data_IF_107088153878
#
_entry.id   IF_107088153878
#
_cell.length_a   1.000
_cell.length_b   1.000
_cell.length_c   1.000
_cell.angle_alpha   90.00
_cell.angle_beta   90.00
_cell.angle_gamma   90.00
#
_symmetry.space_group_name_H-M   'P 1'
#
loop_
_entity.id
_entity.type
_entity.pdbx_description
1 polymer ?
#
# COMPACT_ATOMS: atom_id res chain seq x y z
N UNK A 1 -11.78 19.77 25.42
CA UNK A 1 -11.55 18.43 25.50
C UNK A 1 -11.14 17.78 23.89
N UNK A 2 -10.35 16.82 24.79
CA UNK A 2 -10.17 16.29 23.43
C UNK A 2 -10.79 16.01 21.93
N UNK A 3 -10.36 15.85 20.46
CA UNK A 3 -11.00 14.73 19.89
C UNK A 3 -10.47 13.78 19.73
N UNK A 4 -10.09 12.71 20.84
CA UNK A 4 -9.78 11.68 20.78
C UNK A 4 -9.76 11.22 22.53
N UNK A 5 -10.32 9.99 22.58
CA UNK A 5 -9.84 9.51 24.14
C UNK A 5 -10.32 7.71 23.28
N UNK A 6 -8.73 7.22 23.90
CA UNK A 6 -9.12 6.26 23.74
C UNK A 6 -9.75 5.48 25.30
N UNK A 7 -10.54 4.63 25.21
CA UNK A 7 -11.14 4.42 26.77
C UNK A 7 -10.60 3.01 27.47
N UNK A 8 -9.66 2.78 27.92
CA UNK A 8 -9.14 1.32 28.36
C UNK A 8 -9.18 1.67 30.05
N UNK A 9 -9.20 0.55 30.77
CA UNK A 9 -8.77 0.15 32.01
C UNK A 9 -7.22 0.12 32.38
N UNK A 10 -6.79 0.39 31.24
CA UNK A 10 -4.92 0.08 31.37
C UNK A 10 -4.16 0.67 30.24
N UNK A 11 -4.28 2.02 30.42
CA UNK A 11 -3.66 3.33 29.57
C UNK A 11 -2.20 2.55 29.63
N UNK A 12 -1.61 2.48 30.68
CA UNK A 12 -0.01 2.24 30.15
C UNK A 12 0.10 0.90 29.45
N UNK A 13 -0.95 -0.15 28.92
CA UNK A 13 -0.89 -1.14 27.69
C UNK A 13 -0.54 -0.55 26.10
N UNK A 14 -0.72 1.05 26.11
CA UNK A 14 -0.69 1.81 24.78
C UNK A 14 0.45 2.84 24.86
N UNK A 15 1.07 2.60 23.64
CA UNK A 15 2.15 3.28 23.49
C UNK A 15 2.18 4.97 23.60
N UNK A 16 3.26 5.90 23.84
CA UNK A 16 2.64 7.18 24.07
C UNK A 16 1.99 7.80 22.51
N UNK A 17 1.20 8.93 23.01
CA UNK A 17 0.35 9.30 22.04
C UNK A 17 0.84 10.00 20.43
N UNK A 18 2.07 10.09 21.08
CA UNK A 18 3.32 10.51 19.68
C UNK A 18 3.64 9.64 18.61
N UNK A 19 3.45 8.22 19.01
CA UNK A 19 3.53 7.27 18.22
C UNK A 19 2.26 6.74 17.87
N UNK A 20 0.93 7.38 18.22
CA UNK A 20 -0.16 7.10 17.90
C UNK A 20 -1.20 8.10 17.25
N UNK A 21 -0.68 9.44 17.51
CA UNK A 21 -1.76 10.22 16.35
C UNK A 21 -0.67 11.33 16.28
N UNK A 22 -0.62 12.42 15.08
CA UNK A 22 -0.14 13.90 15.07
C UNK A 22 -1.35 14.55 14.93
N UNK A 23 -1.19 15.91 14.39
CA UNK A 23 -1.92 17.04 14.01
C UNK A 23 -2.62 17.04 12.84
N UNK A 24 -2.33 16.07 11.82
CA UNK A 24 -2.76 15.83 10.73
C UNK A 24 -2.61 17.23 9.97
N UNK A 25 -1.63 17.92 10.10
CA UNK A 25 -0.53 18.85 9.27
C UNK A 25 0.03 18.74 7.72
N UNK A 26 0.35 18.93 7.05
CA UNK A 26 1.04 18.56 5.99
C UNK A 26 2.78 18.22 6.71
N UNK A 27 3.20 17.43 6.04
CA UNK A 27 4.58 17.47 6.53
C UNK A 27 5.73 18.20 6.05
N UNK A 28 6.63 19.04 6.49
CA UNK A 28 7.20 20.22 5.95
C UNK A 28 8.42 19.06 6.79
N UNK A 29 9.86 19.26 6.20
CA UNK A 29 10.89 18.94 6.36
C UNK A 29 11.82 20.80 7.24
N UNK A 30 10.76 20.94 8.01
CA UNK A 30 11.54 22.29 8.89
C UNK A 30 11.21 22.11 10.33
N UNK A 31 12.31 22.16 11.51
CA UNK A 31 11.90 21.72 12.82
C UNK A 31 10.91 22.64 13.11
N UNK A 32 10.34 23.58 12.45
CA UNK A 32 8.73 24.12 13.44
C UNK A 32 7.93 23.53 12.70
N UNK A 33 7.72 23.15 11.75
CA UNK A 33 6.73 22.44 11.16
C UNK A 33 6.46 21.00 11.77
N UNK A 34 7.83 20.45 11.95
CA UNK A 34 8.04 18.43 12.89
C UNK A 34 7.54 18.84 14.39
N UNK A 35 7.56 20.14 14.97
CA UNK A 35 7.23 20.59 16.19
C UNK A 35 5.79 20.65 16.02
N UNK A 36 5.01 21.91 15.10
CA UNK A 36 3.65 21.70 15.02
C UNK A 36 3.02 20.41 14.90
N UNK A 37 3.67 19.00 14.43
CA UNK A 37 2.97 17.79 14.17
C UNK A 37 3.09 16.70 15.25
N UNK A 38 3.74 17.59 16.70
CA UNK A 38 3.64 16.46 17.83
C UNK A 38 2.29 16.80 18.39
N UNK A 39 1.65 15.31 18.60
CA UNK A 39 0.12 15.47 18.84
C UNK A 39 -0.32 16.26 20.50
N UNK A 40 -1.29 16.95 20.73
CA UNK A 40 -1.30 16.93 22.52
C UNK A 40 -2.73 16.46 23.01
N UNK A 41 -2.98 16.81 24.43
CA UNK A 41 -4.02 16.17 24.58
C UNK A 41 -5.53 16.66 23.74
N UNK A 42 -4.86 17.92 22.99
CA UNK A 42 -6.01 18.39 21.96
C UNK A 42 -6.13 17.56 20.65
N UNK A 43 -5.06 16.16 20.47
CA UNK A 43 -5.62 15.56 19.08
C UNK A 43 -5.85 14.13 20.10
N UNK A 44 -5.23 13.82 20.90
CA UNK A 44 -5.24 12.36 21.73
C UNK A 44 -5.31 12.32 22.82
N UNK A 45 -6.09 11.43 24.20
CA UNK A 45 -5.98 11.29 25.46
C UNK A 45 -6.51 9.75 25.38
N UNK A 46 -6.09 9.26 26.61
CA UNK A 46 -6.04 8.35 26.92
C UNK A 46 -7.03 7.81 28.49
N UNK A 47 -8.00 7.11 28.61
CA UNK A 47 -8.93 7.72 29.73
C UNK A 47 -9.33 6.53 30.29
N UNK A 48 -9.95 6.54 31.26
CA UNK A 48 -10.24 5.37 32.16
C UNK A 48 -11.93 5.31 31.92
N UNK A 49 -12.17 4.04 32.29
CA UNK A 49 -13.95 4.55 32.62
C UNK A 49 -14.53 4.98 33.37
N UNK A 50 -13.50 5.56 34.62
CA UNK A 50 -13.75 6.52 35.41
C UNK A 50 -14.32 7.86 35.05
N UNK A 51 -13.18 8.30 34.05
CA UNK A 51 -13.30 9.33 33.66
C UNK A 51 -14.18 9.70 32.57
N UNK A 52 -14.63 8.68 31.87
CA UNK A 52 -15.39 8.71 30.61
C UNK A 52 -16.98 8.90 31.82
N UNK A 53 -17.15 7.76 33.01
CA UNK A 53 -18.22 8.05 33.37
C UNK A 53 -18.15 9.62 34.01
N UNK A 54 -17.03 10.11 34.14
CA UNK A 54 -17.59 11.69 34.79
C UNK A 54 -17.79 12.02 33.55
N UNK A 55 -16.89 12.26 32.74
CA UNK A 55 -17.15 13.48 31.39
C UNK A 55 -18.61 13.24 30.59
N UNK A 56 -19.13 11.66 30.91
CA UNK A 56 -20.47 11.56 30.27
C UNK A 56 -21.99 11.24 30.72
N UNK A 57 -21.79 10.86 32.56
CA UNK A 57 -22.40 10.23 32.77
C UNK A 57 -22.80 9.13 33.05
N UNK A 58 -22.74 8.66 34.42
CA UNK A 58 -22.32 7.76 35.59
C UNK A 58 -24.20 6.62 35.08
N UNK A 59 -24.94 7.29 35.25
CA UNK A 59 -26.78 6.89 35.23
C UNK A 59 -27.32 6.51 34.04
N UNK A 60 -28.26 5.99 33.75
CA UNK A 60 -28.88 5.98 32.23
C UNK A 60 -29.02 7.02 32.12
N UNK A 61 -30.17 7.64 32.93
CA UNK A 61 -30.61 8.81 32.92
C UNK A 61 -29.74 10.31 32.08
N UNK A 62 -28.56 10.30 32.61
CA UNK A 62 -27.22 10.60 32.27
C UNK A 62 -26.68 10.66 31.51
N UNK A 63 -26.40 9.42 31.15
CA UNK A 63 -25.33 9.02 30.36
C UNK A 63 -25.80 9.12 28.96
N UNK A 64 -24.53 10.18 27.92
CA UNK A 64 -24.77 10.53 26.82
C UNK A 64 -24.04 10.01 26.02
N UNK A 65 -23.35 8.39 26.17
CA UNK A 65 -22.26 7.84 25.58
C UNK A 65 -23.61 6.50 25.25
N UNK A 66 -23.64 6.07 23.73
CA UNK A 66 -24.23 4.85 22.71
C UNK A 66 -23.12 4.04 22.19
N UNK A 67 -23.05 2.81 22.86
CA UNK A 67 -22.68 2.03 21.37
C UNK A 67 -23.08 2.64 20.22
N UNK A 68 -21.97 2.73 18.93
CA UNK A 68 -23.10 2.45 17.99
C UNK A 68 -22.94 1.46 17.57
N UNK A 69 -23.42 0.53 17.14
CA UNK A 69 -23.49 -0.70 16.49
C UNK A 69 -22.25 -1.09 15.12
N UNK A 70 -21.35 -1.65 15.45
CA UNK A 70 -20.21 -1.44 14.27
C UNK A 70 -18.64 -0.62 14.97
N UNK A 71 -19.10 0.01 15.99
CA UNK A 71 -17.76 0.41 16.77
C UNK A 71 -17.39 -0.20 17.67
N UNK A 72 -16.70 -1.72 18.01
CA UNK A 72 -16.90 -2.13 18.85
C UNK A 72 -17.65 -2.88 19.76
N UNK A 73 -17.46 -4.07 20.16
CA UNK A 73 -18.56 -4.79 20.84
C UNK A 73 -17.80 -4.82 22.37
N UNK A 74 -18.51 -5.09 23.63
CA UNK A 74 -17.47 -4.64 24.93
C UNK A 74 -17.83 -6.45 25.30
N UNK A 75 -16.69 -6.16 26.12
CA UNK A 75 -16.35 -7.58 26.72
C UNK A 75 -17.54 -8.52 27.22
N UNK A 76 -18.21 -7.36 28.37
CA UNK A 76 -19.05 -8.14 29.38
C UNK A 76 -20.40 -8.64 29.26
N UNK A 77 -20.73 -8.44 27.84
CA UNK A 77 -21.70 -9.15 27.26
C UNK A 77 -22.16 -10.76 26.79
N UNK A 78 -20.81 -11.28 26.19
CA UNK A 78 -20.76 -12.27 25.52
C UNK A 78 -20.46 -13.50 26.60
N UNK A 79 -21.94 -14.05 26.92
CA UNK A 79 -21.92 -15.71 27.39
C UNK A 79 -21.65 -16.55 25.68
N UNK A 80 -20.66 -17.90 26.12
CA UNK A 80 -19.53 -18.22 25.27
C UNK A 80 -21.00 -18.88 24.05
N UNK A 81 -22.00 -19.30 24.23
CA UNK A 81 -22.86 -19.71 23.26
C UNK A 81 -23.68 -18.51 22.31
N UNK A 82 -23.55 -17.35 22.49
CA UNK A 82 -23.98 -16.14 21.56
C UNK A 82 -22.89 -15.65 20.73
N UNK A 83 -21.72 -16.08 20.52
CA UNK A 83 -20.52 -15.63 19.51
C UNK A 83 -20.60 -15.49 18.21
N UNK A 84 -21.53 -16.19 17.84
CA UNK A 84 -22.09 -16.59 16.54
C UNK A 84 -23.26 -15.79 15.77
N UNK A 85 -23.72 -15.01 16.96
CA UNK A 85 -24.38 -13.87 16.38
C UNK A 85 -24.33 -12.32 16.46
N UNK A 86 -23.47 -12.12 17.01
CA UNK A 86 -22.86 -10.73 17.40
C UNK A 86 -21.93 -10.21 15.96
N UNK A 87 -22.69 -9.60 14.67
CA UNK A 87 -21.96 -8.94 13.94
C UNK A 87 -20.80 -7.84 14.60
N UNK A 88 -19.48 -7.94 14.31
CA UNK A 88 -18.44 -7.20 14.74
C UNK A 88 -17.97 -5.94 12.87
N UNK A 89 -18.66 -4.80 12.85
CA UNK A 89 -17.59 -3.80 12.11
C UNK A 89 -16.78 -3.05 12.89
N UNK A 90 -16.08 -3.02 11.59
CA UNK A 90 -14.66 -2.38 12.25
C UNK A 90 -14.13 -1.50 11.17
N UNK A 91 -13.52 -0.30 11.63
CA UNK A 91 -13.24 0.77 11.24
C UNK A 91 -11.88 1.56 11.14
N UNK A 92 -11.64 1.86 9.92
CA UNK A 92 -10.02 2.82 9.81
C UNK A 92 -10.19 4.24 10.02
N UNK A 93 -9.54 4.17 10.43
CA UNK A 93 -9.18 5.97 10.86
C UNK A 93 -8.06 6.69 10.42
N UNK A 94 -7.78 7.61 9.82
CA UNK A 94 -6.71 7.73 8.59
C UNK A 94 -6.04 9.59 8.87
N UNK A 95 -5.29 9.81 9.85
CA UNK A 95 -4.69 11.01 9.92
C UNK A 95 -4.23 11.84 8.71
N UNK A 96 -4.11 11.04 8.13
CA UNK A 96 -2.62 11.30 6.91
C UNK A 96 -3.48 13.27 6.08
N UNK A 97 -2.53 13.76 5.94
CA UNK A 97 -2.62 15.00 5.24
C UNK A 97 -3.12 14.55 4.06
N UNK A 98 -4.10 15.87 3.21
CA UNK A 98 -4.16 15.50 1.99
C UNK A 98 -2.86 15.21 0.93
N UNK A 99 -1.90 16.01 1.30
CA UNK A 99 -0.61 16.26 0.84
C UNK A 99 0.23 14.31 0.79
N UNK A 100 -0.23 13.60 1.05
CA UNK A 100 0.11 12.33 1.17
C UNK A 100 -0.95 11.46 0.28
N UNK A 101 -2.43 11.79 0.80
CA UNK A 101 -3.39 11.05 0.33
C UNK A 101 -3.99 11.17 -1.15
N UNK A 102 -3.61 12.59 -1.95
CA UNK A 102 -3.65 12.72 -3.29
C UNK A 102 -3.08 11.83 -3.89
N UNK A 103 -2.47 10.89 -3.64
CA UNK A 103 -0.86 10.25 -4.56
C UNK A 103 -1.02 8.56 -4.52
N UNK A 104 -1.33 8.08 -5.83
CA UNK A 104 -1.28 6.56 -5.55
C UNK A 104 -0.40 6.02 -5.02
N UNK A 105 0.69 6.53 -4.63
CA UNK A 105 1.79 5.13 -4.25
C UNK A 105 1.12 5.30 -3.13
N UNK A 106 1.14 6.16 -2.29
CA UNK A 106 1.35 6.77 -0.88
C UNK A 106 -0.38 6.26 -0.43
N UNK A 107 -1.42 6.41 -0.91
CA UNK A 107 -2.59 5.94 -0.48
C UNK A 107 -2.69 4.02 -0.69
N UNK A 108 -2.46 3.55 -1.91
CA UNK A 108 -2.65 2.44 -2.06
C UNK A 108 -1.49 1.60 -2.21
N UNK A 109 -0.37 1.70 -2.01
CA UNK A 109 1.08 1.11 -2.13
C UNK A 109 1.91 1.38 -0.51
N UNK A 110 1.35 2.56 0.62
CA UNK A 110 1.72 2.60 1.65
C UNK A 110 0.58 2.56 2.69
N UNK A 111 -0.29 3.45 2.56
CA UNK A 111 -0.98 3.47 3.53
C UNK A 111 -2.29 2.13 3.65
N UNK A 112 -2.83 1.81 2.73
CA UNK A 112 -3.88 0.85 2.75
C UNK A 112 -3.21 -0.55 2.75
N UNK A 113 -1.63 -0.43 2.23
CA UNK A 113 -0.76 -1.87 2.58
C UNK A 113 -0.22 -2.05 3.74
N UNK A 114 0.28 -1.05 4.42
CA UNK A 114 0.29 -0.80 5.89
C UNK A 114 -0.72 -0.99 6.83
N UNK A 115 -2.15 -0.47 6.97
CA UNK A 115 -2.99 -0.81 7.46
C UNK A 115 -3.61 -2.32 6.95
N UNK A 116 -4.06 -2.87 6.10
CA UNK A 116 -3.84 -4.26 5.57
C UNK A 116 -3.11 -5.58 6.44
N UNK A 117 -2.28 -4.99 6.78
CA UNK A 117 -0.64 -5.62 7.20
C UNK A 117 -1.10 -5.99 8.91
N UNK A 118 -1.80 -4.79 9.41
CA UNK A 118 -2.28 -4.53 10.80
C UNK A 118 -3.30 -5.92 10.83
N UNK A 119 -4.05 -5.01 9.62
CA UNK A 119 -5.58 -6.15 10.04
C UNK A 119 -5.45 -7.51 9.81
N UNK A 120 -4.67 -8.09 9.30
CA UNK A 120 -4.20 -10.22 9.16
C UNK A 120 -3.24 -10.20 9.91
N UNK A 121 -2.24 -9.30 10.11
CA UNK A 121 -1.19 -9.98 11.38
C UNK A 121 -1.44 -9.67 12.43
N UNK A 122 -1.84 -8.51 13.25
CA UNK A 122 -1.93 -7.82 14.24
C UNK A 122 -3.40 -8.25 15.31
N UNK A 123 -4.83 -8.04 14.87
CA UNK A 123 -5.96 -8.23 15.21
C UNK A 123 -6.81 -8.59 15.56
N UNK A 124 -6.74 -10.49 14.00
CA UNK A 124 -8.08 -11.27 14.32
C UNK A 124 -7.22 -12.39 13.64
N UNK A 125 -7.90 -13.40 13.84
CA UNK A 125 -7.78 -14.92 13.66
C UNK A 125 -8.22 -15.06 11.97
N UNK A 126 -7.83 -15.88 11.36
CA UNK A 126 -7.95 -15.81 9.75
C UNK A 126 -9.53 -16.40 9.37
N UNK A 127 -10.42 -15.94 8.51
CA UNK A 127 -9.79 -14.71 7.99
C UNK A 127 -10.46 -13.58 8.52
N UNK A 128 -9.65 -12.19 8.03
CA UNK A 128 -9.79 -11.35 9.26
C UNK A 128 -11.43 -10.40 8.60
N UNK A 129 -12.21 -9.86 9.62
CA UNK A 129 -13.09 -9.23 9.67
C UNK A 129 -13.55 -8.38 8.67
N UNK A 130 -14.84 -8.12 7.98
CA UNK A 130 -14.90 -6.73 7.26
C UNK A 130 -14.52 -5.89 7.85
N UNK A 131 -14.21 -4.72 6.88
CA UNK A 131 -14.17 -2.84 7.10
C UNK A 131 -14.99 -2.30 6.56
N UNK A 132 -16.45 -1.58 7.24
CA UNK A 132 -17.18 -0.85 6.83
C UNK A 132 -17.21 0.62 6.92
N UNK A 133 -16.47 1.24 7.34
CA UNK A 133 -15.57 2.78 7.45
C UNK A 133 -14.61 3.04 7.29
N UNK A 134 -14.04 3.90 6.45
CA UNK A 134 -12.94 4.82 6.54
C UNK A 134 -12.99 6.00 6.89
N UNK A 135 -12.12 6.82 7.62
CA UNK A 135 -12.66 8.08 7.95
C UNK A 135 -11.44 8.52 7.74
N UNK A 136 -11.35 9.76 6.92
CA UNK A 136 -10.70 10.68 6.99
C UNK A 136 -10.58 11.96 7.28
N UNK A 137 -10.62 12.20 8.17
CA UNK A 137 -11.05 13.47 8.85
C UNK A 137 -10.00 15.01 8.99
N UNK A 138 -8.32 15.07 8.23
CA UNK A 138 -7.97 16.11 7.74
C UNK A 138 -8.51 16.12 6.29
N UNK A 139 -9.26 15.22 5.87
CA UNK A 139 -8.81 15.70 3.88
C UNK A 139 -10.74 15.17 3.88
N UNK A 140 -10.66 16.15 2.52
CA UNK A 140 -11.77 16.46 2.07
C UNK A 140 -12.28 15.30 1.05
N UNK A 141 -13.26 15.42 0.86
CA UNK A 141 -13.75 14.20 -0.79
C UNK A 141 -12.62 14.36 -1.65
N UNK A 142 -12.50 15.71 -2.01
CA UNK A 142 -11.44 15.66 -2.83
C UNK A 142 -9.70 15.20 -3.33
N UNK A 143 -9.80 15.65 -1.17
CA UNK A 143 -8.00 15.58 -0.78
C UNK A 143 -7.27 13.99 -0.99
N UNK A 144 -8.60 13.04 -0.71
CA UNK A 144 -7.91 11.60 -0.65
C UNK A 144 -7.46 11.29 -2.20
N UNK A 145 -8.30 11.29 -3.36
CA UNK A 145 -8.52 11.26 -4.48
C UNK A 145 -7.29 11.69 -5.12
N UNK A 146 -6.29 10.76 -5.65
CA UNK A 146 -5.28 11.20 -7.06
C UNK A 146 -6.01 11.68 -8.19
N UNK A 147 -5.10 12.40 -9.10
CA UNK A 147 -5.36 12.94 -10.09
C UNK A 147 -5.50 11.56 -11.33
N UNK A 148 -4.48 10.21 -11.18
CA UNK A 148 -5.21 9.82 -12.40
C UNK A 148 -5.99 8.66 -11.47
N UNK A 149 -6.75 9.39 -10.66
CA UNK A 149 -8.18 8.62 -9.96
C UNK A 149 -8.00 6.75 -9.16
N UNK A 150 -6.60 6.76 -9.43
CA UNK A 150 -6.65 4.97 -8.71
C UNK A 150 -7.24 4.65 -7.38
N UNK A 151 -6.96 5.69 -6.49
CA UNK A 151 -7.19 5.54 -5.14
C UNK A 151 -8.52 5.53 -5.18
N UNK A 152 -9.58 6.04 -6.07
CA UNK A 152 -11.08 5.87 -5.93
C UNK A 152 -11.55 4.07 -6.31
N UNK A 153 -10.96 4.01 -7.52
CA UNK A 153 -10.76 2.94 -7.91
C UNK A 153 -10.41 1.82 -7.10
N UNK A 154 -9.33 1.76 -6.76
CA UNK A 154 -8.65 0.63 -5.82
C UNK A 154 -9.33 0.30 -4.36
N UNK A 155 -10.03 1.68 -4.11
CA UNK A 155 -10.75 1.52 -2.67
C UNK A 155 -11.96 0.78 -2.97
N UNK A 156 -12.52 0.88 -3.84
CA UNK A 156 -13.99 0.73 -4.36
C UNK A 156 -13.83 -0.67 -4.88
N UNK A 157 -12.67 -1.32 -5.55
CA UNK A 157 -12.80 -2.40 -5.76
C UNK A 157 -12.38 -3.33 -4.84
N UNK A 158 -11.45 -3.06 -3.91
CA UNK A 158 -11.09 -3.85 -2.38
C UNK A 158 -11.89 -3.71 -1.68
N UNK A 159 -12.86 -2.82 -1.50
CA UNK A 159 -13.75 -2.78 -0.18
C UNK A 159 -15.09 -2.10 -0.66
N UNK A 160 -15.69 -2.98 -1.85
CA UNK A 160 -17.24 -2.30 -2.67
C UNK A 160 -18.12 -1.61 -1.38
N UNK A 161 -18.60 -2.43 -0.01
CA UNK A 161 -19.18 -1.78 0.91
C UNK A 161 -18.78 -0.49 1.77
N UNK A 162 -17.44 -0.50 1.60
CA UNK A 162 -16.73 0.91 2.80
C UNK A 162 -17.32 2.12 2.42
N UNK A 163 -18.15 2.65 3.41
CA UNK A 163 -18.39 4.10 3.87
C UNK A 163 -17.23 4.93 3.72
N UNK A 164 -17.36 5.66 3.03
CA UNK A 164 -15.69 7.08 3.31
C UNK A 164 -16.61 8.43 4.25
N UNK A 165 -15.94 8.56 4.99
CA UNK A 165 -16.19 9.78 5.63
C UNK A 165 -14.89 10.98 5.59
N UNK A 166 -15.16 11.76 5.55
CA UNK A 166 -14.39 13.13 5.24
C UNK A 166 -14.25 14.18 6.28
N UNK A 167 -13.51 14.98 6.20
CA UNK A 167 -13.65 16.43 6.75
C UNK A 167 -14.67 16.98 7.30
N UNK A 168 -15.69 17.14 6.72
CA UNK A 168 -17.13 17.44 7.21
C UNK A 168 -17.54 16.51 7.56
N UNK A 169 -17.83 15.34 7.35
CA UNK A 169 -18.29 14.58 8.18
C UNK A 169 -18.41 14.01 9.62
N UNK A 170 -16.74 14.19 9.25
CA UNK A 170 -16.01 14.18 11.02
C UNK A 170 -16.52 15.89 11.98
N UNK A 171 -16.26 16.71 10.83
CA UNK A 171 -16.74 17.97 12.16
C UNK A 171 -18.34 17.93 12.34
N UNK A 172 -18.70 17.45 11.87
CA UNK A 172 -20.68 16.93 11.90
C UNK A 172 -20.64 16.25 13.11
N UNK A 173 -19.59 15.13 13.51
CA UNK A 173 -19.80 14.65 14.36
C UNK A 173 -19.09 15.13 15.37
N UNK A 174 -18.18 15.91 15.60
CA UNK A 174 -17.19 16.50 16.39
C UNK A 174 -18.47 17.48 17.23
N UNK A 175 -19.19 18.70 16.20
CA UNK A 175 -20.00 19.38 16.71
C UNK A 175 -21.63 18.57 17.04
N UNK A 176 -21.92 17.72 16.72
CA UNK A 176 -23.09 16.81 17.31
C UNK A 176 -22.64 15.95 18.31
N UNK A 177 -21.67 15.93 18.89
CA UNK A 177 -21.03 14.92 19.88
C UNK A 177 -20.50 15.82 21.42
N UNK A 178 -19.65 17.17 21.04
CA UNK A 178 -19.29 18.06 22.21
C UNK A 178 -18.45 17.16 22.80
N UNK A 179 -17.73 16.18 22.37
CA UNK A 179 -16.63 15.53 23.54
C UNK A 179 -16.08 14.32 21.75
N UNK A 180 -15.18 14.34 21.52
CA UNK A 180 -14.81 14.05 20.10
C UNK A 180 -13.47 12.96 19.85
N UNK A 181 -13.44 11.97 19.19
CA UNK A 181 -12.76 10.70 18.66
C UNK A 181 -11.46 10.29 17.47
N UNK A 182 -10.60 10.50 17.66
CA UNK A 182 -9.42 10.34 16.68
C UNK A 182 -7.69 9.67 16.83
N UNK A 183 -7.40 8.92 15.99
CA UNK A 183 -5.67 8.01 16.17
C UNK A 183 -5.44 8.26 14.63
N UNK A 184 -3.86 7.88 14.98
CA UNK A 184 -2.84 7.37 13.84
C UNK A 184 -1.36 7.14 13.97
N UNK A 185 -0.61 6.00 13.70
CA UNK A 185 0.65 5.74 13.87
C UNK A 185 1.97 6.63 13.72
N UNK A 186 2.96 6.39 14.27
CA UNK A 186 4.11 7.08 13.66
C UNK A 186 5.05 6.52 14.16
N UNK A 187 6.30 6.39 13.59
CA UNK A 187 7.32 5.68 14.32
C UNK A 187 9.06 5.36 14.20
N UNK A 188 9.98 4.48 14.42
CA UNK A 188 11.64 4.58 14.15
C UNK A 188 12.03 4.16 12.87
N UNK A 189 10.97 3.54 12.03
CA UNK A 189 11.15 2.64 10.97
C UNK A 189 11.11 3.86 9.94
N UNK A 190 9.72 4.31 10.06
CA UNK A 190 9.26 5.59 9.25
C UNK A 190 9.91 6.34 9.42
N UNK A 191 10.06 6.96 10.94
CA UNK A 191 11.13 8.26 10.97
C UNK A 191 12.33 8.52 10.41
N UNK A 192 13.45 6.99 11.02
CA UNK A 192 14.77 7.05 10.49
C UNK A 192 15.66 6.14 9.59
N UNK A 193 14.85 5.43 9.46
CA UNK A 193 15.69 4.00 8.46
C UNK A 193 15.51 4.19 6.95
N UNK A 194 13.81 4.00 6.79
CA UNK A 194 12.90 3.67 5.55
C UNK A 194 12.36 4.66 5.20
N UNK A 195 11.53 5.67 5.79
CA UNK A 195 10.87 6.67 5.01
C UNK A 195 9.39 6.84 4.57
N UNK A 196 9.02 5.10 4.87
CA UNK A 196 7.79 4.12 5.12
C UNK A 196 6.71 4.31 6.27
N UNK A 197 6.09 4.86 5.99
CA UNK A 197 4.55 4.56 6.75
C UNK A 197 4.55 2.91 7.62
N UNK A 198 4.28 2.58 6.02
CA UNK A 198 3.79 0.76 6.16
C UNK A 198 4.84 0.16 6.43
N UNK A 199 5.81 0.73 7.15
CA UNK A 199 6.49 -0.47 7.28
C UNK A 199 6.76 -0.80 8.82
N UNK A 200 5.99 0.37 9.52
CA UNK A 200 5.92 -0.07 11.10
C UNK A 200 5.05 -1.00 11.35
N UNK A 201 4.23 -1.08 10.66
CA UNK A 201 3.57 -2.31 11.07
C UNK A 201 4.03 -3.58 10.19
N UNK A 202 4.35 -3.32 9.06
CA UNK A 202 4.49 -4.78 7.80
C UNK A 202 6.18 -5.52 8.70
N UNK A 203 7.19 -4.65 8.62
CA UNK A 203 8.64 -5.14 9.35
C UNK A 203 8.50 -5.81 10.34
N UNK A 204 7.75 -4.92 11.16
CA UNK A 204 7.51 -5.69 13.17
C UNK A 204 6.82 -6.90 13.05
N UNK A 205 6.04 -7.05 12.42
CA UNK A 205 4.80 -8.12 12.13
C UNK A 205 5.52 -9.45 11.24
N UNK A 206 6.62 -9.00 10.39
CA UNK A 206 7.30 -10.04 9.90
C UNK A 206 8.16 -10.56 10.93
N UNK A 207 8.66 -9.34 11.45
CA UNK A 207 9.59 -9.90 12.60
C UNK A 207 9.36 -11.03 13.94
N UNK A 208 7.63 -10.89 14.21
CA UNK A 208 7.35 -11.26 15.14
C UNK A 208 6.79 -12.41 14.48
N UNK A 209 6.81 -13.31 13.43
CA UNK A 209 6.15 -14.48 12.68
C UNK A 209 4.03 -14.17 12.17
N UNK A 210 3.98 -13.07 12.03
CA UNK A 210 2.58 -12.46 12.21
C UNK A 210 1.87 -12.34 10.76
N UNK A 211 3.10 -11.92 10.08
CA UNK A 211 3.18 -12.00 8.55
C UNK A 211 3.69 -12.53 7.70
N UNK A 212 3.49 -13.11 6.72
CA UNK A 212 4.48 -13.79 5.90
C UNK A 212 5.69 -12.97 5.34
N UNK A 213 6.55 -13.36 5.23
CA UNK A 213 8.00 -12.35 4.34
C UNK A 213 8.12 -12.23 2.91
N UNK A 214 6.93 -12.77 2.53
CA UNK A 214 6.74 -12.99 0.87
C UNK A 214 5.29 -12.46 0.29
N UNK A 215 4.46 -11.66 1.58
CA UNK A 215 3.24 -10.87 0.92
C UNK A 215 2.47 -11.64 0.91
N UNK A 216 1.69 -12.75 1.05
CA UNK A 216 0.28 -13.27 0.86
C UNK A 216 -0.34 -12.91 1.08
N UNK A 217 0.02 -12.30 2.41
CA UNK A 217 -1.48 -11.48 3.27
C UNK A 217 -2.09 -10.11 2.42
N UNK A 218 -1.49 -10.06 1.21
CA UNK A 218 -2.03 -8.99 0.39
C UNK A 218 -2.77 -8.95 -0.89
N UNK A 219 -2.67 -10.81 -1.11
CA UNK A 219 -3.28 -11.52 -2.04
C UNK A 219 -5.16 -10.84 -2.06
N UNK A 220 -5.45 -10.93 -1.08
CA UNK A 220 -6.75 -11.08 -1.18
C UNK A 220 -7.02 -9.62 -1.77
N UNK A 221 -6.72 -8.39 -1.13
CA UNK A 221 -6.91 -7.16 -1.72
C UNK A 221 -6.54 -7.22 -3.50
N UNK A 222 -5.37 -7.50 -3.26
CA UNK A 222 -4.99 -7.68 -4.98
C UNK A 222 -5.88 -8.21 -6.18
N UNK A 223 -6.51 -10.14 -5.63
CA UNK A 223 -7.56 -10.40 -6.30
C UNK A 223 -8.81 -9.77 -6.12
N UNK A 224 -8.75 -9.06 -4.96
CA UNK A 224 -10.53 -8.04 -5.66
C UNK A 224 -10.36 -6.70 -6.63
N UNK A 225 -9.06 -6.37 -6.67
CA UNK A 225 -8.55 -5.06 -7.84
C UNK A 225 -8.40 -5.61 -8.84
N UNK A 226 -7.85 -7.19 -8.90
CA UNK A 226 -7.80 -8.16 -10.42
C UNK A 226 -9.44 -8.30 -11.03
N UNK A 227 -10.43 -8.89 -9.91
CA UNK A 227 -11.60 -9.40 -10.47
C UNK A 227 -12.59 -7.86 -10.78
N UNK A 228 -12.41 -7.37 -9.99
CA UNK A 228 -13.10 -5.36 -10.80
C UNK A 228 -12.50 -4.92 -11.67
N UNK A 229 -11.62 -5.24 -12.35
CA UNK A 229 -10.77 -5.41 -13.67
C UNK A 229 -11.64 -6.29 -14.52
N UNK A 230 -11.72 -7.59 -14.46
CA UNK A 230 -12.37 -8.69 -14.87
C UNK A 230 -11.20 -9.80 -15.68
N UNK A 231 -10.15 -9.32 -14.76
CA UNK A 231 -9.09 -10.53 -14.72
C UNK A 231 -9.57 -12.01 -14.42
N UNK A 232 -9.47 -13.18 -14.79
CA UNK A 232 -10.32 -14.71 -14.63
C UNK A 232 -8.38 -14.78 -13.64
N UNK A 233 -8.87 -15.91 -12.38
CA UNK A 233 -7.74 -16.29 -12.00
C UNK A 233 -8.11 -17.82 -12.37
N UNK A 234 -7.20 -18.58 -12.74
CA UNK A 234 -7.30 -19.87 -13.06
C UNK A 234 -7.77 -21.02 -11.62
N UNK A 235 -8.85 -21.77 -12.05
CA UNK A 235 -9.53 -21.94 -10.90
C UNK A 235 -10.79 -21.12 -10.41
N UNK A 236 -10.67 -20.21 -10.62
CA UNK A 236 -12.14 -19.39 -9.87
C UNK A 236 -13.23 -19.37 -10.65
N UNK A 237 -13.35 -20.83 -11.36
CA UNK A 237 -14.79 -21.21 -12.72
C UNK A 237 -16.13 -20.95 -11.95
N UNK A 238 -16.78 -20.28 -12.10
CA UNK A 238 -18.46 -19.49 -12.01
C UNK A 238 -18.74 -19.22 -10.32
N UNK A 239 -17.75 -19.04 -9.85
CA UNK A 239 -17.99 -18.98 -8.45
C UNK A 239 -18.42 -17.69 -7.86
N UNK A 240 -18.78 -16.84 -8.38
CA UNK A 240 -19.06 -15.77 -8.21
C UNK A 240 -19.38 -15.52 -6.79
N UNK A 241 -19.75 -16.57 -5.97
CA UNK A 241 -19.83 -16.28 -4.50
C UNK A 241 -19.01 -17.22 -3.46
N UNK A 242 -18.22 -17.95 -4.28
CA UNK A 242 -17.60 -19.36 -3.12
C UNK A 242 -16.70 -18.72 -2.16
N UNK A 243 -16.53 -18.80 -0.89
CA UNK A 243 -15.51 -18.61 -0.10
C UNK A 243 -14.66 -19.96 -0.14
N UNK A 244 -14.28 -20.45 -1.34
CA UNK A 244 -13.44 -21.61 -1.43
C UNK A 244 -11.97 -21.50 -2.04
N UNK A 245 -11.48 -20.10 -1.63
CA UNK A 245 -9.81 -19.76 -1.37
C UNK A 245 -9.23 -20.71 -0.68
N UNK A 246 -10.72 -20.76 0.43
CA UNK A 246 -10.00 -21.65 2.01
C UNK A 246 -9.38 -23.24 1.38
N UNK A 247 -9.82 -23.94 0.52
CA UNK A 247 -10.01 -25.95 0.66
C UNK A 247 -8.20 -25.91 0.34
N UNK A 248 -7.51 -25.32 -0.33
CA UNK A 248 -6.54 -25.03 -0.58
C UNK A 248 -5.13 -23.98 -0.04
N UNK A 249 -4.01 -24.77 1.01
CA UNK A 249 -3.13 -23.61 0.67
C UNK A 249 -2.24 -23.11 -0.33
N UNK A 250 -2.58 -21.85 -0.61
CA UNK A 250 -2.22 -21.41 -1.69
C UNK A 250 -0.65 -21.53 -2.55
N UNK A 251 -0.71 -22.07 -3.24
CA UNK A 251 0.87 -22.01 -4.06
C UNK A 251 1.78 -21.25 -3.31
N UNK A 252 2.90 -21.26 -3.13
CA UNK A 252 3.48 -20.20 -2.39
C UNK A 252 3.67 -19.21 -3.48
N UNK A 253 4.28 -19.59 -5.21
CA UNK A 253 4.25 -18.56 -6.11
C UNK A 253 3.04 -18.41 -7.31
N UNK A 254 2.44 -17.41 -7.31
CA UNK A 254 1.72 -17.51 -8.99
C UNK A 254 2.62 -18.23 -9.67
N UNK A 255 1.44 -18.89 -10.61
CA UNK A 255 2.33 -19.27 -12.21
C UNK A 255 1.57 -18.36 -13.05
N UNK A 256 2.43 -18.07 -14.36
CA UNK A 256 1.78 -17.39 -15.24
C UNK A 256 2.11 -18.05 -16.57
N UNK A 257 1.26 -17.66 -17.57
CA UNK A 257 1.47 -18.42 -19.16
C UNK A 257 3.16 -17.98 -19.82
N UNK A 258 3.41 -17.44 -19.36
CA UNK A 258 4.27 -16.23 -20.12
C UNK A 258 5.18 -15.26 -19.49
N UNK A 259 6.32 -14.58 -19.80
CA UNK A 259 7.06 -13.78 -19.05
C UNK A 259 7.11 -12.26 -19.69
N UNK A 260 6.02 -11.97 -18.94
CA UNK A 260 5.52 -10.47 -19.73
C UNK A 260 6.36 -9.66 -19.44
N UNK A 261 7.05 -8.71 -20.03
CA UNK A 261 8.09 -7.67 -19.72
C UNK A 261 7.19 -6.30 -19.67
N UNK A 262 7.32 -5.58 -18.84
CA UNK A 262 6.23 -4.08 -19.25
C UNK A 262 6.99 -2.97 -18.47
N UNK A 263 7.07 -2.21 -20.16
CA UNK A 263 7.93 -1.09 -19.62
C UNK A 263 7.00 0.38 -19.46
N UNK A 264 7.14 0.89 -18.34
CA UNK A 264 6.48 2.15 -18.74
C UNK A 264 6.92 3.44 -18.60
N UNK A 265 6.77 3.69 -19.94
CA UNK A 265 7.23 4.78 -20.57
C UNK A 265 7.11 5.98 -20.38
N UNK A 266 8.12 6.91 -19.77
CA UNK A 266 7.57 8.16 -18.78
C UNK A 266 7.27 9.60 -20.01
N UNK A 267 7.73 9.33 -21.57
CA UNK A 267 8.47 9.86 -22.11
C UNK A 267 7.58 11.11 -22.73
N UNK A 268 5.93 11.30 -22.81
CA UNK A 268 4.64 11.98 -22.36
C UNK A 268 4.76 12.87 -20.98
N UNK A 269 6.01 12.78 -20.26
CA UNK A 269 5.75 13.39 -18.57
C UNK A 269 6.69 14.17 -18.38
N UNK A 270 7.13 15.21 -17.03
CA UNK A 270 8.20 15.72 -16.93
C UNK A 270 9.34 15.04 -16.95
N UNK A 271 9.50 13.50 -15.94
CA UNK A 271 10.32 12.94 -15.36
C UNK A 271 10.73 11.72 -16.08
N UNK A 272 11.74 11.82 -16.99
CA UNK A 272 11.91 10.89 -18.24
C UNK A 272 13.37 10.83 -18.30
N UNK A 273 13.44 10.14 -19.73
CA UNK A 273 15.02 9.31 -19.99
C UNK A 273 15.30 10.48 -21.07
N UNK A 274 16.49 10.50 -21.08
CA UNK A 274 16.85 10.95 -22.75
C UNK A 274 16.19 10.36 -23.83
N UNK A 275 15.63 10.70 -24.79
CA UNK A 275 15.20 10.47 -25.99
C UNK A 275 15.86 9.18 -26.32
N UNK A 276 17.61 9.47 -27.28
CA UNK A 276 18.20 8.35 -27.43
C UNK A 276 18.01 7.42 -26.57
N UNK A 277 18.50 7.27 -25.33
CA UNK A 277 18.82 6.46 -24.27
C UNK A 277 17.15 5.46 -24.22
N UNK A 278 16.39 6.22 -24.52
CA UNK A 278 15.14 5.82 -24.44
C UNK A 278 14.65 4.43 -25.79
N UNK A 279 15.18 5.45 -27.03
CA UNK A 279 15.04 4.78 -28.13
C UNK A 279 15.70 3.51 -27.97
N UNK A 280 16.95 3.20 -27.32
CA UNK A 280 18.43 2.32 -27.30
C UNK A 280 18.19 1.12 -26.23
N UNK A 281 16.80 1.54 -25.30
CA UNK A 281 16.54 0.79 -24.10
C UNK A 281 15.07 -0.16 -24.93
N UNK A 282 14.09 1.03 -25.62
CA UNK A 282 13.40 -0.25 -26.24
C UNK A 282 14.14 -1.56 -27.53
N UNK A 283 15.02 -0.99 -28.07
CA UNK A 283 15.56 -1.62 -28.93
C UNK A 283 16.36 -2.73 -28.14
N UNK A 284 16.85 -2.65 -27.36
CA UNK A 284 17.51 -3.65 -26.47
C UNK A 284 16.85 -4.74 -25.52
N UNK A 285 15.01 -4.11 -25.41
CA UNK A 285 14.23 -5.24 -25.01
C UNK A 285 13.44 -5.85 -25.65
N UNK A 286 13.27 -5.10 -26.94
CA UNK A 286 12.66 -5.82 -28.46
C UNK A 286 13.63 -6.84 -28.83
N UNK A 287 14.74 -7.03 -28.90
CA UNK A 287 16.19 -7.37 -28.94
C UNK A 287 16.09 -8.94 -28.24
N UNK A 288 16.17 -8.82 -27.05
CA UNK A 288 16.14 -9.38 -26.10
C UNK A 288 14.86 -10.71 -26.01
N UNK A 289 13.30 -10.57 -26.48
CA UNK A 289 12.79 -10.92 -26.19
C UNK A 289 12.69 -11.57 -27.66
N UNK A 290 12.57 -10.96 -28.72
CA UNK A 290 13.24 -11.85 -30.12
C UNK A 290 14.27 -12.71 -29.61
N UNK A 291 14.67 -12.70 -29.50
CA UNK A 291 15.97 -13.54 -29.33
C UNK A 291 15.58 -14.60 -28.09
N UNK A 292 15.37 -14.64 -27.19
CA UNK A 292 14.50 -15.44 -26.10
C UNK A 292 13.27 -16.10 -26.48
N UNK A 293 12.47 -15.89 -27.77
CA UNK A 293 11.51 -16.64 -28.29
C UNK A 293 11.92 -17.42 -29.18
N UNK A 294 13.31 -17.08 -30.01
CA UNK A 294 13.59 -18.05 -30.68
C UNK A 294 14.50 -19.03 -30.29
N UNK A 295 15.02 -18.94 -28.97
CA UNK A 295 15.51 -19.78 -28.31
C UNK A 295 14.60 -20.86 -27.70
N UNK A 296 12.93 -20.63 -27.60
CA UNK A 296 11.93 -21.07 -27.16
C UNK A 296 12.50 -22.99 -27.58
N UNK A 297 12.34 -23.99 -26.62
CA UNK A 297 11.96 -25.24 -27.00
C UNK A 297 10.32 -25.60 -26.08
N UNK A 298 9.77 -26.85 -26.48
CA UNK A 298 8.92 -27.28 -25.90
C UNK A 298 9.17 -27.31 -24.36
N UNK A 299 7.68 -26.57 -23.95
CA UNK A 299 7.68 -26.74 -22.26
C UNK A 299 8.64 -25.35 -21.61
N UNK A 300 8.79 -23.97 -22.76
CA UNK A 300 9.24 -22.93 -21.70
C UNK A 300 8.14 -22.09 -22.29
N UNK A 301 8.11 -20.89 -21.39
CA UNK A 301 7.07 -19.63 -21.72
C UNK A 301 7.20 -19.01 -22.69
N UNK A 302 6.87 -18.62 -23.05
CA UNK A 302 7.00 -17.28 -24.24
C UNK A 302 7.00 -15.86 -23.55
N UNK A 303 7.67 -15.15 -24.17
CA UNK A 303 8.20 -13.73 -24.07
C UNK A 303 7.35 -12.73 -24.64
N UNK A 304 7.26 -11.66 -24.08
CA UNK A 304 6.38 -10.76 -23.80
C UNK A 304 6.79 -8.93 -23.45
N UNK A 305 6.86 -8.36 -24.60
CA UNK A 305 7.23 -6.89 -24.63
C UNK A 305 5.88 -5.96 -24.46
N UNK A 306 5.81 -4.95 -23.15
CA UNK A 306 4.73 -4.10 -23.54
C UNK A 306 5.84 -2.70 -23.12
N UNK A 307 5.71 -2.01 -23.88
CA UNK A 307 5.97 -0.86 -24.22
C UNK A 307 4.73 0.48 -23.72
N UNK A 308 4.54 1.12 -22.57
CA UNK A 308 3.28 1.54 -22.81
C UNK A 308 3.21 3.17 -22.11
N UNK A 309 2.66 3.71 -22.15
CA UNK A 309 2.33 5.04 -21.52
C UNK A 309 1.30 5.02 -20.33
N UNK A 310 1.54 4.67 -19.43
CA UNK A 310 0.21 4.24 -18.47
C UNK A 310 -0.89 5.35 -18.67
N UNK A 311 -0.32 6.70 -19.21
CA UNK A 311 -1.49 7.98 -18.88
C UNK A 311 -2.68 8.06 -20.34
N UNK A 312 -1.89 7.25 -21.22
CA UNK A 312 -2.86 6.81 -22.35
C UNK A 312 -3.73 5.65 -22.21
N UNK A 313 -3.55 4.78 -21.41
CA UNK A 313 -4.65 3.68 -20.78
C UNK A 313 -6.03 4.00 -19.76
N UNK A 314 -6.96 3.16 -20.03
CA UNK A 314 -8.12 2.99 -19.54
C UNK A 314 -7.33 2.00 -18.04
N UNK A 315 -7.99 2.93 -16.60
CA UNK A 315 -7.47 2.15 -15.64
C UNK A 315 -8.13 0.66 -15.56
N UNK A 316 -9.26 -0.18 -15.74
CA UNK A 316 -8.90 -1.63 -16.03
C UNK A 316 -7.87 -2.15 -16.87
N UNK A 317 -7.08 -1.76 -18.14
CA UNK A 317 -6.71 -2.19 -19.29
C UNK A 317 -5.08 -1.81 -18.48
N UNK A 318 -4.89 -0.71 -17.74
CA UNK A 318 -3.45 -0.86 -16.62
C UNK A 318 -3.66 -1.89 -15.50
N UNK A 319 -4.83 -2.50 -15.07
CA UNK A 319 -4.73 -3.29 -13.77
C UNK A 319 -4.73 -4.34 -14.87
N UNK A 320 -5.38 -5.34 -15.53
CA UNK A 320 -4.89 -6.44 -16.99
C UNK A 320 -3.65 -6.58 -17.02
N UNK A 321 -3.07 -5.49 -17.54
CA UNK A 321 -1.92 -5.27 -18.04
C UNK A 321 -0.58 -5.81 -16.59
N UNK A 322 -1.14 -5.40 -15.35
CA UNK A 322 -0.05 -5.34 -13.94
C UNK A 322 -0.72 -6.64 -13.56
N UNK A 323 -1.33 -7.24 -13.67
CA UNK A 323 -1.99 -8.48 -13.25
C UNK A 323 -1.37 -9.82 -13.86
N UNK A 324 -0.86 -9.54 -14.82
CA UNK A 324 -0.16 -10.59 -15.92
C UNK A 324 1.52 -10.01 -16.35
N UNK A 325 1.97 -9.26 -15.22
CA UNK A 325 3.75 -8.53 -15.81
C UNK A 325 4.31 -9.37 -14.79
N UNK A 326 5.69 -9.92 -15.18
CA UNK A 326 6.36 -10.41 -14.31
C UNK A 326 7.18 -9.68 -14.36
N UNK A 327 8.20 -9.03 -15.40
CA UNK A 327 8.74 -7.87 -15.27
C UNK A 327 8.30 -6.71 -15.43
N UNK A 328 8.28 -5.63 -14.32
CA UNK A 328 7.70 -4.21 -13.91
C UNK A 328 8.85 -2.86 -14.39
N UNK A 329 8.99 -2.40 -15.14
CA UNK A 329 10.15 -1.35 -15.29
C UNK A 329 9.95 -0.03 -15.72
N UNK A 330 10.26 0.95 -15.27
CA UNK A 330 10.36 1.92 -15.40
C UNK A 330 11.16 3.29 -14.95
N UNK A 331 10.66 4.72 -15.15
CA UNK A 331 11.99 5.98 -14.69
C UNK A 331 11.20 5.82 -13.46
N UNK A 332 11.92 6.28 -12.02
CA UNK A 332 11.26 6.52 -10.78
C UNK A 332 10.07 7.07 -10.79
N UNK A 333 8.98 6.65 -10.50
CA UNK A 333 7.50 7.64 -10.01
C UNK A 333 6.25 6.63 -10.12
N UNK A 334 5.20 7.54 -10.03
CA UNK A 334 3.68 6.74 -9.60
C UNK A 334 3.30 5.73 -10.34
N UNK A 335 3.64 5.65 -11.96
CA UNK A 335 3.38 4.30 -12.65
C UNK A 335 3.49 3.15 -12.08
N UNK A 336 4.97 2.92 -11.02
CA UNK A 336 5.28 2.33 -10.54
C UNK A 336 4.72 1.29 -9.92
N UNK A 337 3.95 1.84 -8.84
CA UNK A 337 2.69 2.00 -8.15
C UNK A 337 2.05 0.53 -8.57
N UNK A 338 1.88 -0.20 -9.41
CA UNK A 338 1.32 -0.97 -10.14
C UNK A 338 2.13 -2.14 -9.57
N UNK A 339 3.15 -2.15 -9.28
CA UNK A 339 3.77 -3.33 -8.18
C UNK A 339 2.53 -3.99 -7.39
N UNK A 340 2.13 -3.39 -7.10
CA UNK A 340 0.64 -3.82 -5.52
C UNK A 340 0.11 -4.95 -6.84
N UNK A 341 -0.32 -5.02 -7.61
CA UNK A 341 -1.02 -5.22 -8.60
C UNK A 341 -0.14 -6.54 -9.17
N UNK A 342 0.70 -6.63 -9.17
CA UNK A 342 1.50 -7.73 -10.05
C UNK A 342 1.36 -8.99 -9.24
N UNK A 343 1.18 -10.44 -10.18
CA UNK A 343 1.74 -11.74 -9.58
C UNK A 343 2.76 -12.04 -9.21
N UNK A 344 3.38 -13.01 -8.00
CA UNK A 344 4.28 -13.12 -7.46
C UNK A 344 4.46 -14.13 -7.75
N UNK A 345 6.04 -14.32 -9.14
CA UNK A 345 5.97 -15.07 -9.35
C UNK A 345 7.31 -15.58 -8.87
N UNK A 346 8.24 -17.05 -8.82
CA UNK A 346 9.41 -16.81 -8.58
C UNK A 346 10.79 -15.80 -9.06
N UNK A 347 9.70 -15.25 -10.49
CA UNK A 347 11.23 -14.24 -11.42
C UNK A 347 10.49 -13.16 -11.36
N UNK A 348 9.55 -12.81 -10.66
CA UNK A 348 8.91 -11.57 -10.51
C UNK A 348 9.76 -10.41 -10.19
N UNK A 349 10.18 -9.23 -10.32
CA UNK A 349 10.77 -8.09 -10.31
C UNK A 349 10.52 -6.64 -10.73
N UNK A 350 10.48 -6.02 -10.00
CA UNK A 350 10.83 -4.64 -10.53
C UNK A 350 12.25 -3.75 -10.72
N UNK A 351 12.32 -2.95 -11.76
CA UNK A 351 13.22 -2.20 -12.10
C UNK A 351 13.22 -0.96 -12.20
N UNK A 352 13.89 -0.02 -11.64
CA UNK A 352 13.53 0.99 -11.33
C UNK A 352 14.75 2.08 -11.74
N UNK A 353 14.41 2.59 -13.18
CA UNK A 353 15.60 3.48 -13.61
C UNK A 353 15.70 5.52 -12.84
N UNK A 354 16.92 5.51 -12.41
CA UNK A 354 16.90 6.95 -11.51
C UNK A 354 17.75 7.38 -12.12
N UNK A 355 17.83 9.00 -12.31
CA UNK A 355 18.75 9.93 -12.31
C UNK A 355 20.69 9.75 -11.29
N UNK A 356 21.63 9.09 -12.22
CA UNK A 356 22.72 8.74 -11.19
C UNK A 356 23.39 9.57 -9.74
N UNK A 357 23.44 8.71 -8.89
CA UNK A 357 24.17 8.93 -7.37
C UNK A 357 22.46 9.40 -6.62
N UNK A 358 20.78 9.25 -7.40
CA UNK A 358 19.83 9.08 -6.37
C UNK A 358 19.16 8.12 -6.72
N UNK A 359 18.19 8.19 -5.26
CA UNK A 359 17.12 7.05 -4.87
C UNK A 359 16.50 7.93 -3.65
N UNK A 360 15.30 6.91 -3.69
CA UNK A 360 14.25 6.88 -2.89
C UNK A 360 13.60 5.42 -2.52
N UNK A 361 13.15 5.40 -1.16
CA UNK A 361 12.95 4.14 -0.77
C UNK A 361 11.61 3.66 -1.61
N UNK A 362 10.43 4.10 -2.21
CA UNK A 362 9.51 4.15 -2.74
C UNK A 362 9.11 2.58 -3.08
N UNK A 363 9.29 2.42 -4.62
CA UNK A 363 9.09 1.40 -4.92
C UNK A 363 10.16 0.03 -4.81
N UNK A 364 11.12 0.32 -3.81
CA UNK A 364 12.13 -0.81 -3.17
C UNK A 364 11.45 -1.24 -2.05
N UNK A 365 11.03 -0.88 -1.14
CA UNK A 365 10.02 -1.19 -0.09
C UNK A 365 9.27 -1.99 -0.58
N UNK A 366 8.62 -1.56 -1.47
CA UNK A 366 7.06 -2.04 -1.18
C UNK A 366 7.44 -3.23 -2.19
N UNK A 367 8.42 -3.41 -3.10
CA UNK A 367 8.52 -4.33 -4.28
C UNK A 367 9.50 -5.63 -2.49
N UNK A 368 10.03 -5.22 -2.30
CA UNK A 368 10.65 -6.15 -0.96
C UNK A 368 9.94 -6.95 -0.44
N UNK A 369 8.82 -6.05 0.59
CA UNK A 369 8.04 -6.61 1.17
C UNK A 369 6.42 -7.38 0.52
N UNK A 370 5.95 -7.16 -1.08
CA UNK A 370 5.52 -8.33 -1.41
C UNK A 370 6.19 -9.22 -1.97
N UNK A 371 7.44 -9.81 -1.63
CA UNK A 371 8.21 -10.87 -2.21
C UNK A 371 8.88 -11.07 -3.24
N UNK A 372 8.88 -9.79 -4.50
CA UNK A 372 9.48 -9.54 -4.95
C UNK A 372 10.97 -9.27 -5.13
N UNK A 373 11.28 -9.02 -6.24
CA UNK A 373 13.26 -8.59 -6.16
C UNK A 373 13.25 -7.25 -6.65
N UNK A 374 13.95 -6.71 -6.46
CA UNK A 374 13.76 -5.33 -6.74
C UNK A 374 15.77 -4.55 -7.54
N UNK A 375 15.77 -4.08 -8.49
CA UNK A 375 16.74 -3.16 -8.87
C UNK A 375 16.79 -1.79 -9.42
N UNK A 376 17.41 -1.38 -8.69
CA UNK A 376 18.13 0.51 -8.71
C UNK A 376 18.76 0.45 -10.21
N UNK A 377 18.27 1.21 -10.83
CA UNK A 377 19.21 1.64 -12.08
C UNK A 377 19.74 2.81 -12.32
N UNK A 378 21.06 3.16 -12.46
CA UNK A 378 21.84 3.88 -12.68
C UNK A 378 22.99 3.57 -14.05
N UNK A 379 22.09 4.28 -15.20
CA UNK A 379 22.74 4.16 -16.41
C UNK A 379 22.98 2.71 -16.86
N UNK A 380 23.97 2.38 -16.61
CA UNK A 380 25.13 1.64 -16.75
C UNK A 380 25.24 0.24 -16.04
N UNK A 381 25.27 1.08 -14.67
CA UNK A 381 25.24 0.03 -13.29
C UNK A 381 23.76 -0.03 -12.53
N UNK A 382 24.04 -0.78 -11.69
CA UNK A 382 22.76 -1.40 -10.80
C UNK A 382 22.72 -1.69 -9.38
N UNK A 383 22.01 -1.61 -8.53
CA UNK A 383 22.03 -1.90 -7.18
C UNK A 383 20.24 -2.85 -6.73
N UNK A 384 20.87 -3.27 -6.05
CA UNK A 384 20.05 -4.94 -5.32
C UNK A 384 19.62 -4.13 -3.78
N UNK A 385 18.87 -4.77 -3.04
CA UNK A 385 18.35 -4.79 -1.54
C UNK A 385 19.71 -4.19 -0.65
N UNK A 386 20.58 -5.88 -0.83
CA UNK A 386 21.96 -5.63 -0.75
C UNK A 386 23.24 -4.14 -0.24
N UNK A 387 22.86 -3.51 -1.49
CA UNK A 387 23.73 -2.59 -1.69
C UNK A 387 23.29 -1.35 -2.17
N UNK A 388 21.92 -1.16 -1.31
CA UNK A 388 20.90 -0.31 -1.18
C UNK A 388 21.87 1.04 -1.24
N UNK A 389 21.96 2.35 -2.30
CA UNK A 389 22.22 3.35 -1.84
C UNK A 389 21.56 4.40 -0.62
N UNK A 390 22.22 5.06 0.38
CA UNK A 390 21.40 6.18 1.14
C UNK A 390 20.73 7.31 0.15
N UNK A 391 19.45 7.47 0.77
CA UNK A 391 18.51 8.35 0.23
C UNK A 391 18.84 10.03 -0.32
N UNK A 392 18.85 9.94 -1.75
CA UNK A 392 19.52 10.93 -2.13
C UNK A 392 18.41 11.64 -3.36
N UNK A 393 18.47 13.10 -3.33
CA UNK A 393 17.74 13.56 -4.48
C UNK A 393 18.72 14.32 -5.42
N UNK A 394 19.81 13.82 -6.48
CA UNK A 394 20.85 15.19 -6.89
C UNK A 394 19.49 15.47 -7.47
N UNK A 395 20.61 17.11 -8.44
CA UNK A 395 19.97 18.04 -9.10
C UNK A 395 20.07 17.02 -10.78
N UNK A 396 18.75 16.82 -10.93
CA UNK A 396 17.92 15.97 -11.82
C UNK A 396 17.19 14.85 -11.94
N UNK A 397 17.23 14.49 -10.79
CA UNK A 397 16.51 13.44 -10.05
C UNK A 397 14.71 13.58 -10.34
N UNK A 398 14.57 14.65 -10.73
CA UNK A 398 12.87 14.87 -10.84
C UNK A 398 12.84 15.77 -12.56
N UNK A 399 14.29 15.23 -13.12
CA UNK A 399 14.16 16.08 -14.72
C UNK A 399 13.90 14.90 -15.30
N UNK A 400 14.16 15.97 -16.97
CA UNK A 400 13.64 15.37 -18.28
C UNK A 400 14.72 14.55 -18.89
N UNK A 401 16.20 13.95 -18.78
CA UNK A 401 17.17 13.86 -19.07
C UNK A 401 17.87 12.69 -17.96
N UNK A 402 16.82 11.79 -17.81
CA UNK A 402 17.58 10.68 -16.86
C UNK A 402 18.23 9.29 -18.32
N UNK A 403 19.69 9.23 -17.54
CA UNK A 403 20.20 8.56 -18.55
C UNK A 403 19.77 6.72 -18.16
N UNK A 404 19.76 5.84 -19.39
CA UNK A 404 19.32 4.56 -19.38
C UNK A 404 20.54 3.76 -20.77
N UNK A 405 20.87 2.78 -20.31
CA UNK A 405 21.80 1.85 -21.15
C UNK A 405 20.98 0.74 -21.11
N UNK A 406 20.40 1.02 -22.33
CA UNK A 406 19.44 -0.50 -22.62
C UNK A 406 19.85 -2.15 -22.16
N UNK A 407 21.13 -2.36 -22.82
CA UNK A 407 22.05 -3.42 -22.60
C UNK A 407 21.89 -4.08 -21.11
N UNK A 408 22.40 -2.97 -20.18
CA UNK A 408 22.72 -3.48 -18.77
C UNK A 408 21.07 -3.62 -18.25
N UNK A 409 19.98 -2.95 -18.57
CA UNK A 409 18.56 -2.90 -18.15
C UNK A 409 18.09 -4.50 -18.72
N UNK A 410 18.51 -4.68 -20.03
CA UNK A 410 17.94 -6.37 -20.67
C UNK A 410 18.92 -7.46 -19.94
N UNK A 411 20.16 -7.63 -19.63
CA UNK A 411 21.00 -7.79 -19.01
C UNK A 411 20.50 -8.48 -17.66
N UNK A 412 19.93 -7.62 -16.51
CA UNK A 412 19.59 -8.04 -15.46
C UNK A 412 17.96 -8.33 -15.51
N UNK A 413 17.19 -8.46 -16.55
CA UNK A 413 16.05 -9.04 -16.86
C UNK A 413 16.44 -10.61 -16.88
N UNK A 414 17.39 -10.70 -17.86
CA UNK A 414 17.45 -12.41 -18.72
C UNK A 414 18.51 -13.07 -17.56
N UNK A 415 19.02 -12.18 -16.34
CA UNK A 415 19.89 -13.32 -15.21
C UNK A 415 18.56 -13.35 -14.21
N UNK A 416 17.93 -12.28 -13.93
CA UNK A 416 16.35 -12.48 -12.98
C UNK A 416 15.87 -14.15 -13.64
N UNK A 417 15.56 -14.03 -14.69
CA UNK A 417 14.80 -14.66 -15.12
C UNK A 417 15.25 -16.42 -15.64
N UNK A 418 16.82 -16.33 -15.51
CA UNK A 418 17.53 -17.41 -15.44
C UNK A 418 17.72 -17.59 -13.82
N UNK A 419 17.38 -16.91 -13.04
CA UNK A 419 17.72 -17.62 -11.45
C UNK A 419 19.10 -16.99 -11.24
N UNK A 420 19.75 -16.39 -12.19
CA UNK A 420 21.32 -15.65 -11.39
C UNK A 420 21.33 -14.68 -10.45
N UNK A 421 20.23 -13.81 -10.70
CA UNK A 421 20.14 -12.54 -9.70
C UNK A 421 18.89 -13.28 -8.80
N UNK A 422 19.11 -13.24 -7.56
CA UNK A 422 18.39 -14.03 -6.70
C UNK A 422 17.34 -12.38 -5.87
#
# INVERSE_FOLDING_TARGET
MAPFSVLTSSPSSFPDTRYMTSTGLPAENTPENIALREPTLWNMDIISPEDALQRWGNHPSTRRVWSVEGNTVSYDQIRATELAKCTFDYQLLFNDPPQFLNHYYHFCAELMLGMWSIWTGAVYPEPPPPIHRAIFPHSSSEGWRDGPGFNGYFLRAAFPSLTVEVDIDWNDRVVATSAGIESAFRGKLCGSQNQRTASESVDDLIARSRLDKNGSWWRSIKYAVWRFAGVTIDGDGDSFWSHALDEHPPASFEDTENIVITYLSRQSSRRRLIPKDHEFLVESLESLVQRKNAEITTGKKEWELNVVKAEEMAIDDQVRLAARTTILLGVHGNGLSHLILMPRTNVSAVIEMFFPGGFAHDYEWTTRTLGMKYFGVWNDTYFTEETTPPVHYPQGFQGSSIPAYGPNVADIIEKRIAGELQ
#
